data_IF_993677245607
#
_entry.id   IF_993677245607
#
_cell.length_a   1.000
_cell.length_b   1.000
_cell.length_c   1.000
_cell.angle_alpha   90.00
_cell.angle_beta   90.00
_cell.angle_gamma   90.00
#
_symmetry.space_group_name_H-M   'P 1'
#
loop_
_entity.id
_entity.type
_entity.pdbx_description
1 polymer ?
#
# COMPACT_ATOMS: atom_id res chain seq x y z
N UNK A 1 -14.09 -15.25 -21.16
CA UNK A 1 -13.90 -16.71 -20.91
C UNK A 1 -14.50 -17.53 -20.72
N UNK A 2 -15.58 -17.41 -19.64
CA UNK A 2 -16.86 -18.56 -19.46
C UNK A 2 -17.31 -18.76 -21.07
N UNK A 3 -17.43 -17.45 -21.99
CA UNK A 3 -18.06 -18.43 -23.44
C UNK A 3 -17.20 -17.96 -24.55
N UNK A 4 -15.95 -18.67 -24.84
CA UNK A 4 -15.13 -17.74 -26.09
C UNK A 4 -15.61 -17.98 -26.94
N UNK A 5 -16.56 -18.69 -27.27
CA UNK A 5 -17.58 -19.13 -28.35
C UNK A 5 -18.51 -17.62 -29.12
N UNK A 6 -18.57 -16.80 -28.32
CA UNK A 6 -19.58 -15.85 -28.29
C UNK A 6 -18.90 -14.42 -29.11
N UNK A 7 -17.56 -14.91 -29.26
CA UNK A 7 -16.48 -14.04 -29.81
C UNK A 7 -15.10 -14.75 -30.98
N UNK A 8 -16.05 -15.85 -31.18
CA UNK A 8 -15.62 -16.88 -32.63
C UNK A 8 -14.28 -17.77 -32.23
N UNK A 9 -14.18 -18.03 -30.85
CA UNK A 9 -12.74 -18.40 -30.38
C UNK A 9 -13.08 -20.46 -29.51
N UNK A 10 -12.53 -20.77 -30.19
CA UNK A 10 -12.77 -22.23 -30.13
C UNK A 10 -11.72 -22.44 -28.73
N UNK A 11 -11.97 -22.54 -27.59
CA UNK A 11 -10.78 -22.56 -26.67
C UNK A 11 -9.78 -23.51 -26.96
N UNK A 12 -8.55 -23.68 -26.55
CA UNK A 12 -7.66 -25.02 -26.24
C UNK A 12 -7.90 -25.72 -24.84
N UNK A 13 -7.76 -24.52 -24.03
CA UNK A 13 -7.96 -24.93 -22.52
C UNK A 13 -9.05 -24.10 -21.70
N UNK A 14 -9.45 -24.98 -21.18
CA UNK A 14 -10.66 -23.79 -19.93
C UNK A 14 -9.91 -23.44 -18.95
N UNK A 15 -10.08 -22.08 -19.27
CA UNK A 15 -9.64 -20.79 -18.80
C UNK A 15 -10.52 -20.59 -17.68
N UNK A 16 -11.56 -20.87 -18.13
CA UNK A 16 -12.72 -20.62 -16.80
C UNK A 16 -12.32 -21.45 -15.37
N UNK A 17 -12.27 -22.55 -15.77
CA UNK A 17 -11.59 -23.62 -14.98
C UNK A 17 -10.90 -22.95 -14.32
N UNK A 18 -9.41 -22.51 -14.50
CA UNK A 18 -8.42 -22.23 -14.39
C UNK A 18 -8.84 -20.42 -13.81
N UNK A 19 -9.33 -19.81 -13.83
CA UNK A 19 -10.04 -18.92 -13.65
C UNK A 19 -11.01 -18.85 -11.95
N UNK A 20 -11.76 -19.58 -11.98
CA UNK A 20 -11.98 -19.88 -10.49
C UNK A 20 -10.99 -20.73 -9.33
N UNK A 21 -10.27 -21.28 -10.18
CA UNK A 21 -9.72 -22.17 -8.95
C UNK A 21 -7.93 -21.78 -8.61
N UNK A 22 -7.33 -20.71 -9.64
CA UNK A 22 -5.94 -20.60 -9.52
C UNK A 22 -6.06 -19.07 -9.26
N UNK A 23 -7.06 -17.96 -9.50
CA UNK A 23 -7.27 -16.63 -9.38
C UNK A 23 -7.67 -16.25 -7.94
N UNK A 24 -7.25 -15.21 -7.55
CA UNK A 24 -7.60 -14.26 -6.84
C UNK A 24 -8.32 -12.95 -7.56
N UNK A 25 -9.43 -12.36 -7.46
CA UNK A 25 -9.79 -11.49 -7.48
C UNK A 25 -8.99 -10.09 -6.80
N UNK A 26 -8.90 -9.21 -7.34
CA UNK A 26 -8.33 -7.80 -7.01
C UNK A 26 -8.29 -6.59 -7.22
N UNK A 27 -8.58 -5.37 -6.31
CA UNK A 27 -9.00 -4.04 -7.36
C UNK A 27 -7.68 -3.28 -6.44
N UNK A 28 -7.59 -1.87 -7.10
CA UNK A 28 -6.85 -1.03 -6.40
C UNK A 28 -7.76 0.45 -5.69
N UNK A 29 -7.45 0.69 -4.61
CA UNK A 29 -8.87 2.18 -4.32
C UNK A 29 -7.62 3.17 -3.79
N UNK A 30 -8.17 4.56 -3.94
CA UNK A 30 -7.94 5.55 -3.09
C UNK A 30 -9.34 5.84 -2.14
N UNK A 31 -10.49 5.14 -2.36
CA UNK A 31 -11.49 5.50 -1.67
C UNK A 31 -11.29 5.06 0.01
N UNK A 32 -11.68 6.38 0.53
CA UNK A 32 -12.07 5.60 2.08
C UNK A 32 -12.63 4.63 2.57
N UNK A 33 -12.38 3.86 3.81
CA UNK A 33 -13.40 2.58 3.98
C UNK A 33 -14.54 2.56 4.19
N UNK A 34 -15.63 4.32 4.31
CA UNK A 34 -16.59 4.16 4.19
C UNK A 34 -17.42 3.64 2.66
N UNK A 35 -16.72 3.75 1.87
CA UNK A 35 -17.04 3.92 0.50
C UNK A 35 -17.21 2.51 -0.15
N UNK A 36 -15.98 1.59 0.68
CA UNK A 36 -15.47 0.14 -0.01
C UNK A 36 -17.14 -0.81 0.19
N UNK A 37 -17.59 -0.43 1.61
CA UNK A 37 -18.57 -1.56 1.29
C UNK A 37 -20.15 -1.11 0.02
N UNK A 38 -20.61 -0.12 0.35
CA UNK A 38 -21.82 0.53 -0.79
C UNK A 38 -21.22 0.32 -2.21
N UNK A 39 -19.93 0.88 -2.36
CA UNK A 39 -19.33 1.24 -3.68
C UNK A 39 -18.90 -0.49 -4.33
N UNK A 40 -18.64 -1.34 -3.50
CA UNK A 40 -18.30 -2.55 -3.96
C UNK A 40 -18.52 -3.69 -2.97
N UNK A 41 -17.84 -4.17 -2.26
CA UNK A 41 -18.27 -5.10 -1.53
C UNK A 41 -19.69 -5.70 -1.60
N UNK A 42 -20.98 -4.78 -1.53
CA UNK A 42 -22.29 -5.28 -1.13
C UNK A 42 -22.65 -5.63 -2.35
N UNK A 43 -22.03 -5.47 -3.89
CA UNK A 43 -22.23 -5.71 -5.12
C UNK A 43 -21.15 -7.44 -5.31
N UNK A 44 -20.13 -7.05 -5.15
CA UNK A 44 -19.25 -8.35 -4.92
C UNK A 44 -19.54 -9.12 -4.40
N UNK A 45 -19.91 -9.38 -3.50
CA UNK A 45 -20.25 -10.42 -2.29
C UNK A 45 -21.62 -11.09 -2.69
N UNK A 46 -22.56 -10.56 -2.89
CA UNK A 46 -23.59 -10.78 -4.38
C UNK A 46 -23.70 -11.77 -5.37
N UNK A 47 -22.62 -11.16 -5.95
CA UNK A 47 -22.61 -11.25 -7.41
C UNK A 47 -21.34 -13.06 -7.47
N UNK A 48 -20.44 -13.04 -7.00
CA UNK A 48 -19.48 -13.55 -6.51
C UNK A 48 -19.18 -14.76 -5.26
N UNK A 49 -20.51 -15.36 -4.80
CA UNK A 49 -20.14 -15.76 -3.92
C UNK A 49 -19.03 -16.99 -4.20
N UNK A 50 -18.29 -17.33 -2.87
CA UNK A 50 -17.99 -17.95 -2.95
C UNK A 50 -15.89 -17.53 -3.82
N UNK A 51 -16.17 -16.58 -3.96
CA UNK A 51 -14.93 -15.98 -4.90
C UNK A 51 -14.24 -14.81 -3.90
N UNK A 52 -13.10 -15.35 -3.15
CA UNK A 52 -12.56 -13.81 -2.51
C UNK A 52 -11.95 -13.05 -3.20
N UNK A 53 -11.85 -11.59 -2.39
CA UNK A 53 -11.12 -10.63 -3.23
C UNK A 53 -10.27 -10.29 -1.86
N UNK A 54 -9.24 -9.63 -2.79
CA UNK A 54 -8.21 -8.62 -1.81
C UNK A 54 -8.33 -7.36 -2.54
N UNK A 55 -7.65 -6.20 -1.91
CA UNK A 55 -7.63 -4.94 -2.25
C UNK A 55 -5.92 -5.05 -2.55
N UNK A 56 -5.39 -4.63 -3.60
CA UNK A 56 -3.66 -4.88 -3.72
C UNK A 56 -3.14 -3.36 -3.27
N UNK A 57 -3.99 -2.53 -3.83
CA UNK A 57 -3.29 -1.27 -3.37
C UNK A 57 -4.65 -0.14 -2.42
N UNK A 58 -4.06 -0.28 -1.29
CA UNK A 58 -5.46 0.66 -0.17
C UNK A 58 -4.64 1.39 0.57
N UNK A 59 -4.54 3.05 0.28
CA UNK A 59 -4.72 4.48 0.98
C UNK A 59 -5.73 5.25 0.53
N UNK A 60 -5.95 5.90 1.77
CA UNK A 60 -6.79 7.28 1.20
C UNK A 60 -6.42 8.46 1.94
N UNK A 61 -5.51 9.50 1.37
CA UNK A 61 -4.89 10.23 1.75
C UNK A 61 -5.50 11.56 2.44
N UNK A 62 -6.77 11.16 1.85
CA UNK A 62 -7.89 12.41 2.01
C UNK A 62 -9.13 11.98 3.22
N UNK A 63 -9.08 10.69 3.31
CA UNK A 63 -9.82 10.25 4.69
C UNK A 63 -10.24 11.03 5.75
N UNK A 64 -12.23 11.75 5.53
CA UNK A 64 -12.35 12.75 6.91
C UNK A 64 -11.78 12.32 8.11
N UNK A 65 -12.30 10.87 8.52
CA UNK A 65 -12.37 10.18 9.47
C UNK A 65 -10.47 10.02 9.96
N UNK A 66 -9.89 10.10 9.29
CA UNK A 66 -8.42 10.06 9.55
C UNK A 66 -8.07 8.36 9.09
N UNK A 67 -6.63 8.43 9.30
CA UNK A 67 -5.84 7.47 8.78
C UNK A 67 -6.21 6.06 9.45
N UNK A 68 -5.97 6.25 11.02
CA UNK A 68 -5.84 5.37 12.21
C UNK A 68 -7.22 4.48 12.30
N UNK A 69 -8.44 5.22 12.12
CA UNK A 69 -9.83 4.70 12.03
C UNK A 69 -10.12 3.97 10.79
N UNK A 70 -9.69 4.92 9.58
CA UNK A 70 -10.03 3.86 8.09
C UNK A 70 -9.63 2.92 8.19
N UNK A 71 -7.95 2.60 8.29
CA UNK A 71 -7.52 1.24 8.57
C UNK A 71 -8.16 0.38 9.51
N UNK A 72 -8.29 0.79 10.80
CA UNK A 72 -9.24 0.01 11.18
C UNK A 72 -10.33 -0.48 10.81
N UNK A 73 -11.33 0.25 10.25
CA UNK A 73 -12.35 -0.36 9.39
C UNK A 73 -11.99 -1.32 8.44
N UNK A 74 -11.01 -1.44 7.29
CA UNK A 74 -10.42 -1.51 6.49
C UNK A 74 -10.56 -3.15 7.23
N UNK A 75 -9.49 -3.36 8.63
CA UNK A 75 -9.05 -4.62 9.24
C UNK A 75 -10.34 -5.60 9.61
N UNK A 76 -11.47 -4.39 9.87
CA UNK A 76 -12.44 -4.86 10.43
C UNK A 76 -13.25 -5.65 9.47
N UNK A 77 -12.96 -5.06 8.04
CA UNK A 77 -14.22 -5.67 6.99
C UNK A 77 -13.10 -6.72 6.44
N UNK A 78 -12.12 -6.74 6.29
CA UNK A 78 -11.49 -8.62 6.49
C UNK A 78 -11.40 -9.17 7.07
N UNK A 79 -11.57 -8.74 8.52
CA UNK A 79 -12.23 -10.15 9.36
C UNK A 79 -13.42 -10.53 9.76
N UNK A 80 -14.57 -9.42 8.59
CA UNK A 80 -15.97 -10.26 9.09
C UNK A 80 -16.37 -10.89 7.69
N UNK A 81 -16.67 -12.37 8.40
CA UNK A 81 -17.02 -13.63 7.59
C UNK A 81 -18.04 -13.41 6.57
N UNK A 82 -19.07 -12.69 6.79
CA UNK A 82 -20.32 -11.86 5.54
C UNK A 82 -19.57 -11.33 4.45
N UNK A 83 -18.23 -11.10 4.47
CA UNK A 83 -17.63 -10.65 3.33
C UNK A 83 -16.75 -11.25 2.89
N UNK A 84 -16.76 -11.26 1.38
CA UNK A 84 -15.63 -11.74 0.51
C UNK A 84 -14.24 -11.29 0.53
N UNK A 85 -14.28 -10.03 1.40
CA UNK A 85 -12.62 -9.31 1.33
C UNK A 85 -11.96 -10.39 1.79
N UNK A 86 -10.54 -10.73 2.00
CA UNK A 86 -9.80 -11.67 2.53
C UNK A 86 -8.42 -10.33 3.05
N UNK A 87 -8.27 -9.10 2.56
CA UNK A 87 -7.61 -8.40 3.35
C UNK A 87 -6.69 -7.18 2.09
N UNK A 88 -6.04 -6.35 2.31
CA UNK A 88 -5.07 -5.48 1.65
C UNK A 88 -4.14 -4.87 1.73
N UNK A 89 -3.65 -4.66 1.00
CA UNK A 89 -1.93 -4.14 1.17
C UNK A 89 -2.03 -2.68 1.03
N UNK A 90 -1.42 -2.05 1.68
CA UNK A 90 -1.12 -0.65 2.25
C UNK A 90 -0.17 0.46 0.75
N UNK A 91 -0.76 1.15 0.22
CA UNK A 91 -0.11 1.62 -0.70
C UNK A 91 0.29 3.30 -0.86
N UNK A 92 1.51 3.42 -0.12
CA UNK A 92 2.55 2.71 -0.66
C UNK A 92 3.60 3.01 0.62
N UNK A 93 5.20 2.34 0.32
CA UNK A 93 5.82 2.25 1.34
C UNK A 93 6.69 3.63 1.28
N UNK A 94 7.06 4.09 0.19
CA UNK A 94 7.93 5.36 0.20
C UNK A 94 6.96 6.39 -0.91
N UNK A 95 7.24 7.94 -0.66
CA UNK A 95 6.57 9.03 -1.24
C UNK A 95 7.08 8.93 -2.76
N UNK A 96 6.45 8.94 -3.90
CA UNK A 96 7.03 9.04 -5.49
C UNK A 96 7.21 10.30 -5.27
N UNK A 97 8.52 11.37 -5.29
CA UNK A 97 8.71 12.72 -5.42
C UNK A 97 9.02 12.69 -7.02
N UNK A 98 9.36 11.61 -7.90
CA UNK A 98 10.02 11.50 -9.48
C UNK A 98 8.14 11.77 -9.56
N UNK A 99 7.00 11.73 -9.38
CA UNK A 99 6.04 11.38 -9.79
C UNK A 99 5.05 13.16 -9.54
N UNK A 100 5.28 13.24 -8.39
CA UNK A 100 5.02 14.98 -7.98
C UNK A 100 3.57 14.93 -7.94
N UNK A 101 3.07 16.12 -7.41
CA UNK A 101 1.62 16.66 -7.36
C UNK A 101 0.71 15.52 -6.01
N UNK A 102 0.02 15.15 -6.69
CA UNK A 102 -1.13 14.60 -5.55
C UNK A 102 -0.57 12.74 -5.42
N UNK A 103 -0.01 12.16 -6.08
CA UNK A 103 0.99 11.01 -6.03
C UNK A 103 1.69 11.23 -4.83
N UNK A 104 2.17 12.18 -4.39
CA UNK A 104 3.39 12.36 -3.53
C UNK A 104 2.42 12.14 -2.12
N UNK A 105 0.67 12.10 -1.97
CA UNK A 105 0.31 11.78 -0.71
C UNK A 105 0.27 10.27 -0.02
N UNK A 106 0.49 9.36 -1.08
CA UNK A 106 0.09 8.07 -0.99
C UNK A 106 1.49 7.54 0.09
N UNK A 107 2.20 8.15 0.09
CA UNK A 107 3.58 7.30 1.02
C UNK A 107 3.71 7.33 1.96
N UNK A 108 3.54 6.17 2.75
CA UNK A 108 3.90 6.29 4.66
C UNK A 108 5.27 6.76 4.91
N UNK A 109 6.46 6.97 3.74
CA UNK A 109 7.46 6.94 4.15
C UNK A 109 7.86 8.43 3.21
N UNK A 110 8.72 9.53 3.62
CA UNK A 110 9.72 10.28 2.42
C UNK A 110 11.09 10.10 2.72
N UNK A 111 11.77 10.79 1.28
CA UNK A 111 13.27 10.98 1.68
C UNK A 111 13.47 11.99 3.16
N UNK A 112 14.23 11.91 3.82
CA UNK A 112 14.82 12.03 4.48
C UNK A 112 15.98 13.63 3.96
N UNK A 113 16.92 14.47 5.02
CA UNK A 113 17.97 15.31 4.75
C UNK A 113 18.91 14.19 4.39
N UNK A 114 19.25 13.24 4.80
CA UNK A 114 20.28 12.52 4.82
C UNK A 114 20.14 11.25 3.51
N UNK A 115 21.11 11.02 3.10
CA UNK A 115 21.59 10.65 2.59
C UNK A 115 22.99 9.77 2.50
N UNK A 116 23.41 7.87 2.89
CA UNK A 116 24.57 7.52 3.46
C UNK A 116 25.13 6.65 3.03
N UNK A 117 25.25 7.13 1.15
CA UNK A 117 25.84 6.45 0.10
C UNK A 117 24.86 6.00 -1.20
N UNK A 118 25.66 5.76 -2.51
CA UNK A 118 24.90 5.28 -3.45
C UNK A 118 24.67 3.43 -3.33
N UNK A 119 23.07 3.27 -4.46
CA UNK A 119 23.15 1.72 -4.94
C UNK A 119 23.42 2.07 -6.52
N UNK A 120 24.41 0.90 -7.21
CA UNK A 120 24.07 1.30 -8.93
C UNK A 120 23.01 0.39 -9.19
N UNK A 121 22.27 0.42 -9.61
CA UNK A 121 20.92 -0.17 -10.45
C UNK A 121 21.01 0.23 -12.15
N UNK A 122 21.18 -0.76 -12.92
CA UNK A 122 20.65 -0.41 -13.93
C UNK A 122 22.02 0.12 -14.99
N UNK A 123 22.81 0.14 -14.45
CA UNK A 123 23.54 1.56 -15.41
C UNK A 123 23.56 2.99 -14.38
N UNK A 124 22.99 2.95 -13.63
CA UNK A 124 22.56 4.35 -13.04
C UNK A 124 22.84 4.53 -11.54
N UNK A 125 23.48 5.44 -11.12
CA UNK A 125 23.68 5.66 -10.04
C UNK A 125 22.64 6.61 -9.17
N UNK A 126 22.30 5.72 -7.71
CA UNK A 126 21.29 6.73 -7.04
C UNK A 126 21.04 6.81 -5.75
N UNK A 127 20.70 7.70 -4.58
CA UNK A 127 21.24 8.22 -3.62
C UNK A 127 20.61 7.06 -2.65
N UNK A 128 21.06 6.63 -1.77
CA UNK A 128 20.02 6.27 -1.06
C UNK A 128 20.08 6.79 0.17
N UNK A 129 19.05 7.12 0.47
CA UNK A 129 18.33 8.09 1.71
C UNK A 129 17.47 7.32 2.75
N UNK A 130 18.00 7.76 4.26
CA UNK A 130 17.34 7.72 5.49
C UNK A 130 15.90 8.29 5.25
N UNK A 131 14.96 7.53 5.43
CA UNK A 131 13.40 7.49 5.40
C UNK A 131 12.78 8.16 6.45
N UNK A 132 12.28 9.31 6.29
CA UNK A 132 11.34 9.88 7.73
C UNK A 132 9.85 9.42 7.51
N UNK A 133 9.44 9.35 8.28
CA UNK A 133 7.94 9.04 8.35
C UNK A 133 6.73 10.14 8.05
N UNK A 134 6.04 9.95 7.42
CA UNK A 134 5.18 11.18 7.00
C UNK A 134 3.90 10.96 7.92
N UNK A 135 3.78 12.03 8.56
CA UNK A 135 2.77 12.77 9.47
C UNK A 135 1.00 11.96 8.99
N UNK A 136 0.15 11.30 9.63
CA UNK A 136 -1.17 10.85 9.53
C UNK A 136 -1.51 12.84 9.58
N UNK A 137 -2.74 12.61 8.88
CA UNK A 137 -3.86 13.59 8.85
C UNK A 137 -4.63 13.63 10.11
N UNK A 138 -4.56 13.22 11.39
CA UNK A 138 -4.54 12.50 12.45
C UNK A 138 -3.37 12.94 13.28
N UNK A 139 -3.26 14.05 13.57
CA UNK A 139 -1.92 14.88 14.10
C UNK A 139 -1.39 14.37 15.08
N UNK A 140 -1.51 13.15 15.77
CA UNK A 140 -0.97 12.39 16.80
C UNK A 140 -0.01 11.55 16.41
N UNK A 141 0.30 11.29 15.14
CA UNK A 141 0.83 9.50 15.02
C UNK A 141 1.60 10.22 13.66
N UNK A 142 2.21 9.16 13.00
CA UNK A 142 2.73 9.38 12.07
C UNK A 142 1.93 7.87 11.07
N UNK A 143 1.67 7.88 9.85
CA UNK A 143 1.21 7.01 8.42
C UNK A 143 1.60 5.27 8.93
N UNK A 144 3.22 5.03 9.22
CA UNK A 144 3.66 3.77 9.52
C UNK A 144 2.56 3.56 10.99
N UNK A 145 2.83 4.41 12.28
CA UNK A 145 2.30 4.04 13.12
C UNK A 145 0.81 3.82 13.20
N UNK A 146 0.15 4.59 12.44
CA UNK A 146 -1.78 4.18 12.07
C UNK A 146 -1.43 2.92 11.50
N UNK A 147 -0.63 2.18 10.52
CA UNK A 147 -0.57 1.04 9.44
C UNK A 147 0.01 0.35 11.11
N UNK A 148 0.79 -0.26 11.49
CA UNK A 148 1.61 -0.72 12.33
C UNK A 148 0.02 -0.92 13.73
N UNK A 149 -0.55 -0.18 14.27
CA UNK A 149 -1.54 -0.17 15.06
C UNK A 149 -2.81 -0.42 14.41
N UNK A 150 -3.41 -0.81 13.09
CA UNK A 150 -3.89 -1.52 12.68
C UNK A 150 -3.77 -2.91 12.70
N UNK A 151 -2.94 -3.21 11.93
CA UNK A 151 -2.17 -4.78 12.19
C UNK A 151 -1.82 -5.40 13.50
N UNK A 152 -1.85 -4.47 14.24
CA UNK A 152 -1.38 -4.74 15.88
C UNK A 152 0.43 -5.05 16.27
N UNK A 153 0.84 -4.65 15.44
CA UNK A 153 2.38 -4.23 15.45
C UNK A 153 2.86 -3.13 15.92
N UNK A 154 4.37 -3.14 16.56
CA UNK A 154 4.78 -2.16 17.69
C UNK A 154 5.13 -0.59 17.13
N UNK A 155 4.49 -0.48 16.18
CA UNK A 155 5.01 1.17 15.04
C UNK A 155 6.16 1.53 15.23
N UNK A 156 6.87 2.55 14.66
CA UNK A 156 8.48 2.87 14.20
C UNK A 156 8.98 2.94 15.73
N UNK A 157 10.09 2.49 15.84
CA UNK A 157 11.20 3.27 16.78
C UNK A 157 11.75 4.56 16.37
N UNK A 158 11.41 5.94 16.51
CA UNK A 158 12.66 6.46 16.03
C UNK A 158 14.06 6.10 16.00
N UNK A 159 14.50 5.64 16.82
CA UNK A 159 16.13 5.26 17.79
C UNK A 159 16.57 4.11 16.58
N UNK A 160 15.99 3.17 16.24
CA UNK A 160 15.88 2.36 14.83
C UNK A 160 16.11 3.22 13.69
N UNK A 161 15.49 3.99 13.37
CA UNK A 161 15.48 4.12 12.15
C UNK A 161 16.84 5.09 11.78
N UNK A 162 17.42 5.21 10.58
CA UNK A 162 18.98 6.32 10.01
C UNK A 162 18.45 7.34 11.03
N UNK A 163 19.79 7.45 11.65
CA UNK A 163 20.48 8.81 11.65
C UNK A 163 21.58 8.88 11.20
N UNK A 164 21.93 10.36 10.96
CA UNK A 164 23.38 10.59 10.06
C UNK A 164 24.42 10.75 11.10
N UNK A 165 25.34 10.11 10.93
CA UNK A 165 26.31 9.62 11.75
C UNK A 165 27.96 10.07 11.05
N UNK A 166 27.63 11.59 11.49
CA UNK A 166 29.24 11.99 10.92
C UNK A 166 30.45 11.52 11.77
N UNK A 167 30.81 10.78 11.98
CA UNK A 167 32.03 10.13 11.98
C UNK A 167 32.18 9.11 10.98
N UNK A 168 31.38 8.28 10.42
CA UNK A 168 31.12 7.35 8.76
C UNK A 168 31.99 7.96 7.40
N UNK A 169 31.90 9.62 7.75
CA UNK A 169 32.22 10.10 6.52
C UNK A 169 33.42 10.18 6.76
N UNK A 170 34.30 10.41 5.53
CA UNK A 170 35.42 10.18 5.29
C UNK A 170 35.68 11.95 5.38
N UNK A 171 36.83 12.09 6.09
CA UNK A 171 37.16 13.58 6.46
C UNK A 171 37.62 14.05 4.94
N UNK A 172 37.57 15.07 4.37
CA UNK A 172 37.95 15.63 2.98
C UNK A 172 38.59 17.02 3.38
N UNK A 173 39.50 17.32 2.50
CA UNK A 173 39.62 19.24 2.97
C UNK A 173 39.10 19.85 2.95
N UNK A 174 37.47 19.93 1.91
CA UNK A 174 36.59 20.53 2.52
C UNK A 174 35.57 20.54 4.01
N UNK A 175 36.22 19.24 5.01
CA UNK A 175 35.52 19.05 5.99
C UNK A 175 34.82 18.08 5.88
N UNK A 176 33.59 17.65 6.69
CA UNK A 176 32.87 16.65 6.18
C UNK A 176 32.17 16.54 4.91
#
# INVERSE_FOLDING_TARGET
MRDPASVGYHARNDLWAAYQTRFLNSFNTANPASDIRPLFLEEYDRQFQGTPVLIGEYHAPGARTGQRKDLAAMVAFAQDASTLLTGFAFFEFQVRHDKGGSEMDFGMFSLGDYSFGDMYYFGTSFPVWCLMPVSSSDAAASLPDALASAFGGAGVDPSELCSSNPATLPLTADGF
#
